data_IF_573207292889
#
_entry.id   IF_573207292889
#
_cell.length_a   1.000
_cell.length_b   1.000
_cell.length_c   1.000
_cell.angle_alpha   90.00
_cell.angle_beta   90.00
_cell.angle_gamma   90.00
#
_symmetry.space_group_name_H-M   'P 1'
#
loop_
_entity.id
_entity.type
_entity.pdbx_description
1 polymer ?
#
# COMPACT_ATOMS: atom_id res chain seq x y z
N UNK A 1 -4.62 -15.01 -38.14
CA UNK A 1 -5.55 -14.83 -36.94
C UNK A 1 -4.69 -14.88 -35.71
N UNK A 2 -4.64 -14.03 -35.24
CA UNK A 2 -3.46 -13.54 -33.93
C UNK A 2 -4.87 -13.53 -32.74
N UNK A 3 -4.99 -14.68 -31.97
CA UNK A 3 -5.83 -14.07 -30.88
C UNK A 3 -5.44 -13.48 -29.54
N UNK A 4 -5.50 -12.13 -29.25
CA UNK A 4 -5.23 -11.25 -28.51
C UNK A 4 -6.56 -11.57 -27.24
N UNK A 5 -5.77 -12.71 -26.22
CA UNK A 5 -6.24 -13.01 -25.17
C UNK A 5 -5.55 -11.19 -23.93
N UNK A 6 -6.50 -10.74 -24.23
CA UNK A 6 -6.50 -9.62 -23.01
C UNK A 6 -7.01 -10.29 -21.36
N UNK A 7 -6.06 -10.37 -20.88
CA UNK A 7 -5.75 -11.03 -19.38
C UNK A 7 -6.52 -9.62 -18.73
N UNK A 8 -7.65 -9.23 -18.89
CA UNK A 8 -8.26 -7.99 -17.93
C UNK A 8 -8.32 -8.92 -16.45
N UNK A 9 -7.47 -9.00 -15.70
CA UNK A 9 -7.43 -9.13 -14.33
C UNK A 9 -8.24 -8.27 -13.39
N UNK A 10 -9.64 -8.68 -13.97
CA UNK A 10 -11.29 -7.89 -12.87
C UNK A 10 -11.08 -8.61 -11.96
N UNK A 11 -10.03 -7.94 -11.13
CA UNK A 11 -10.57 -8.46 -9.37
C UNK A 11 -11.84 -8.51 -8.94
N UNK A 12 -12.56 -9.44 -8.67
CA UNK A 12 -13.91 -9.54 -8.37
C UNK A 12 -14.32 -8.63 -7.11
N UNK A 13 -15.13 -7.82 -7.70
CA UNK A 13 -15.44 -6.39 -6.59
C UNK A 13 -16.20 -7.31 -5.46
N UNK A 14 -15.59 -7.73 -4.55
CA UNK A 14 -16.43 -8.36 -3.03
C UNK A 14 -17.40 -7.43 -2.85
N UNK A 15 -18.52 -7.76 -3.13
CA UNK A 15 -19.33 -7.54 -2.65
C UNK A 15 -20.03 -7.57 -1.24
N UNK A 16 -18.90 -6.96 -0.07
CA UNK A 16 -18.76 -6.86 0.97
C UNK A 16 -20.34 -6.51 1.30
N UNK A 17 -21.11 -7.59 1.52
CA UNK A 17 -22.49 -7.84 2.80
C UNK A 17 -22.03 -7.38 3.94
N UNK A 18 -21.78 -5.93 4.20
CA UNK A 18 -21.78 -5.32 5.08
C UNK A 18 -22.04 -6.29 6.39
N UNK A 19 -21.03 -7.09 6.98
CA UNK A 19 -21.43 -8.28 8.16
C UNK A 19 -21.67 -7.80 9.04
N UNK A 20 -22.51 -7.49 10.18
CA UNK A 20 -22.83 -7.10 11.13
C UNK A 20 -21.46 -7.33 12.09
N UNK A 21 -20.86 -8.12 11.93
CA UNK A 21 -19.27 -7.91 12.34
C UNK A 21 -18.57 -7.41 12.41
N UNK A 22 -18.49 -6.40 10.96
CA UNK A 22 -17.70 -5.60 10.68
C UNK A 22 -17.89 -4.20 11.16
N UNK A 23 -19.55 -3.41 11.02
CA UNK A 23 -19.51 -2.64 11.42
C UNK A 23 -19.76 -2.69 13.62
N UNK A 24 -19.95 -3.46 14.14
CA UNK A 24 -19.55 -4.01 15.24
C UNK A 24 -18.32 -3.23 15.62
N UNK A 25 -16.83 -4.29 14.90
CA UNK A 25 -15.54 -4.06 15.06
C UNK A 25 -15.56 -2.32 14.97
N UNK A 26 -15.94 -1.63 13.75
CA UNK A 26 -15.97 -0.46 13.46
C UNK A 26 -16.61 0.88 14.61
N UNK A 27 -17.43 0.32 15.54
CA UNK A 27 -18.78 1.07 16.09
C UNK A 27 -17.72 0.96 17.43
N UNK A 28 -17.23 -0.37 17.68
CA UNK A 28 -16.22 -0.59 19.09
C UNK A 28 -14.64 0.25 18.38
N UNK A 29 -14.17 0.20 17.48
CA UNK A 29 -12.90 0.77 17.94
C UNK A 29 -12.94 2.76 18.02
N UNK A 30 -13.99 2.97 17.35
CA UNK A 30 -14.64 4.42 17.50
C UNK A 30 -14.48 4.59 18.77
N UNK A 31 -15.69 4.29 19.71
CA UNK A 31 -15.67 4.35 21.20
C UNK A 31 -14.39 3.78 21.92
N UNK A 32 -13.42 3.32 21.40
CA UNK A 32 -12.50 3.13 22.19
C UNK A 32 -11.60 4.13 21.93
N UNK A 33 -11.63 5.10 20.70
CA UNK A 33 -10.91 5.93 20.34
C UNK A 33 -11.27 7.31 21.46
N UNK A 34 -12.79 7.20 21.16
CA UNK A 34 -13.35 8.19 22.49
C UNK A 34 -13.36 8.25 23.72
N UNK A 35 -13.24 7.21 23.96
CA UNK A 35 -12.69 6.71 25.49
C UNK A 35 -11.81 7.15 26.20
N UNK A 36 -10.45 6.53 25.41
CA UNK A 36 -8.82 6.65 25.68
C UNK A 36 -8.21 8.28 25.48
N UNK A 37 -7.69 8.45 26.59
CA UNK A 37 -6.72 9.74 26.72
C UNK A 37 -5.57 9.92 26.19
N UNK A 38 -5.85 9.21 24.17
CA UNK A 38 -5.19 9.83 23.15
C UNK A 38 -4.80 11.49 23.04
N UNK A 39 -3.56 11.85 23.07
CA UNK A 39 -3.41 12.97 22.64
C UNK A 39 -4.02 13.45 21.07
N UNK A 40 -4.40 14.84 21.16
CA UNK A 40 -5.89 15.04 20.27
C UNK A 40 -5.23 15.09 19.38
N UNK A 41 -3.99 15.20 18.51
CA UNK A 41 -3.15 15.06 17.67
C UNK A 41 -3.08 13.67 17.02
N UNK A 42 -2.39 12.92 17.95
CA UNK A 42 -2.75 10.85 17.71
C UNK A 42 -3.89 10.63 17.20
N UNK A 43 -4.85 11.22 18.04
CA UNK A 43 -6.30 10.75 17.41
C UNK A 43 -6.73 11.25 16.22
N UNK A 44 -6.38 12.14 15.35
CA UNK A 44 -6.27 12.85 14.62
C UNK A 44 -5.74 12.29 13.33
N UNK A 45 -4.40 11.61 13.76
CA UNK A 45 -3.62 11.22 12.73
C UNK A 45 -4.06 9.65 12.22
N UNK A 46 -4.86 9.23 13.27
CA UNK A 46 -5.36 7.72 12.97
C UNK A 46 -6.82 7.99 12.82
N UNK A 47 -7.57 9.02 12.55
CA UNK A 47 -9.02 9.22 11.74
C UNK A 47 -8.28 9.66 10.28
N UNK A 48 -7.56 10.39 10.15
CA UNK A 48 -6.89 10.01 8.46
C UNK A 48 -6.51 8.72 7.90
N UNK A 49 -5.86 8.24 8.61
CA UNK A 49 -5.15 6.79 8.01
C UNK A 49 -6.56 6.05 7.96
N UNK A 50 -7.36 5.78 8.90
CA UNK A 50 -8.61 4.73 8.98
C UNK A 50 -9.21 5.47 7.32
N UNK A 51 -9.46 6.86 7.34
CA UNK A 51 -10.40 7.41 6.40
C UNK A 51 -9.84 7.42 4.61
N UNK A 52 -8.38 7.12 4.70
CA UNK A 52 -7.36 7.00 4.03
C UNK A 52 -7.76 5.22 3.57
N UNK A 53 -7.43 4.31 4.49
CA UNK A 53 -8.25 3.02 3.58
C UNK A 53 -9.86 2.70 3.67
N UNK A 54 -10.44 3.26 3.84
CA UNK A 54 -11.71 3.20 3.37
C UNK A 54 -11.24 3.56 2.11
N UNK A 55 -10.86 4.96 1.77
CA UNK A 55 -11.12 5.75 -0.10
C UNK A 55 -10.26 4.43 -0.35
N UNK A 56 -9.39 3.94 -0.42
CA UNK A 56 -8.41 2.86 -0.65
C UNK A 56 -9.28 1.66 -0.87
N UNK A 57 -10.17 1.41 -0.39
CA UNK A 57 -11.22 0.23 -0.36
C UNK A 57 -11.69 0.13 -1.40
N UNK A 58 -12.59 1.60 -1.53
CA UNK A 58 -13.51 2.07 -2.32
C UNK A 58 -12.76 1.98 -3.43
N UNK A 59 -11.67 2.14 -4.15
CA UNK A 59 -11.27 2.60 -4.82
C UNK A 59 -10.50 3.82 -5.17
N UNK A 60 -11.08 4.95 -4.94
CA UNK A 60 -10.62 6.42 -4.53
C UNK A 60 -8.97 6.55 -4.18
N UNK A 61 -8.41 6.37 -4.76
CA UNK A 61 -6.68 6.27 -4.50
C UNK A 61 -6.52 7.68 -4.53
N UNK A 62 -7.18 8.76 -5.22
CA UNK A 62 -7.06 10.15 -4.69
C UNK A 62 -7.02 10.63 -3.68
N UNK A 63 -7.96 10.47 -2.76
CA UNK A 63 -8.70 10.63 -1.74
C UNK A 63 -7.91 9.94 -0.58
N UNK A 64 -7.64 8.74 -1.24
CA UNK A 64 -6.92 8.07 -0.06
C UNK A 64 -5.53 8.65 0.11
N UNK A 65 -4.78 8.89 -0.65
CA UNK A 65 -3.15 9.07 -0.80
C UNK A 65 -3.61 11.06 -0.26
N UNK A 66 -4.51 11.57 -0.15
CA UNK A 66 -4.79 12.74 0.23
C UNK A 66 -4.73 12.55 1.97
N UNK A 67 -5.78 11.91 2.73
CA UNK A 67 -5.95 11.15 3.73
C UNK A 67 -4.75 10.83 4.55
N UNK A 68 -3.94 9.66 3.60
CA UNK A 68 -2.89 9.15 4.03
C UNK A 68 -1.47 10.26 4.18
N UNK A 69 -0.95 11.73 3.72
CA UNK A 69 -0.47 12.34 3.71
C UNK A 69 -0.89 13.10 4.79
N UNK A 70 -2.11 13.50 5.11
CA UNK A 70 -2.62 14.23 6.57
C UNK A 70 -2.22 13.48 7.69
N UNK A 71 -2.59 12.06 7.62
CA UNK A 71 -1.94 11.34 8.88
C UNK A 71 -0.09 11.22 9.41
N UNK A 72 -0.05 11.07 8.08
CA UNK A 72 2.03 11.62 8.11
C UNK A 72 2.47 12.49 8.72
N UNK A 73 1.52 13.60 8.47
CA UNK A 73 2.05 15.02 9.00
C UNK A 73 1.90 15.07 10.23
N UNK A 74 0.42 14.15 11.01
CA UNK A 74 0.11 14.15 12.44
C UNK A 74 0.96 13.06 13.16
N UNK A 75 1.40 11.86 12.57
CA UNK A 75 2.08 11.03 12.81
C UNK A 75 3.39 11.06 13.55
N UNK A 76 3.64 10.87 14.59
CA UNK A 76 5.15 10.50 15.07
C UNK A 76 5.71 9.42 14.97
N UNK A 77 4.60 8.01 15.84
CA UNK A 77 5.07 6.79 15.74
C UNK A 77 5.11 6.13 14.87
N UNK A 78 6.87 6.17 14.45
CA UNK A 78 7.35 5.89 13.47
C UNK A 78 6.90 3.97 12.73
N UNK A 79 6.40 3.03 13.38
CA UNK A 79 5.69 2.14 13.30
C UNK A 79 4.84 2.04 12.37
N UNK A 80 3.34 3.29 13.02
CA UNK A 80 2.36 3.47 12.10
C UNK A 80 2.68 4.10 10.98
N UNK A 81 3.94 5.40 10.64
CA UNK A 81 4.31 5.74 9.74
C UNK A 81 4.60 4.58 8.31
N UNK A 82 5.42 4.06 8.91
CA UNK A 82 5.58 2.66 8.62
C UNK A 82 4.22 2.27 7.58
N UNK A 83 3.14 1.76 8.03
CA UNK A 83 2.22 1.34 7.97
C UNK A 83 1.58 2.14 6.87
N UNK A 84 1.59 3.70 7.11
CA UNK A 84 0.68 4.50 6.40
C UNK A 84 1.51 4.65 4.84
N UNK A 85 2.72 4.71 5.18
CA UNK A 85 4.06 4.44 3.63
C UNK A 85 3.67 3.52 2.87
N UNK A 86 3.61 2.27 3.67
CA UNK A 86 3.58 0.62 2.84
C UNK A 86 2.15 0.99 2.02
N UNK A 87 0.99 1.79 2.96
CA UNK A 87 -0.52 1.79 1.86
C UNK A 87 -0.60 2.49 0.89
N UNK A 88 -0.28 3.66 0.73
CA UNK A 88 0.34 4.65 -0.32
C UNK A 88 1.55 4.20 -1.27
N UNK A 89 2.55 2.72 -1.08
CA UNK A 89 3.46 2.78 -2.45
C UNK A 89 2.54 1.25 -2.59
N UNK A 90 1.34 0.55 -1.91
CA UNK A 90 0.45 -0.59 -2.57
C UNK A 90 -0.54 0.79 -3.92
N UNK A 91 -1.10 1.61 -3.76
CA UNK A 91 -1.31 2.77 -4.50
C UNK A 91 -0.66 2.87 -5.62
N UNK A 92 0.68 3.57 -5.44
CA UNK A 92 1.73 3.88 -6.60
C UNK A 92 1.41 2.41 -7.59
N UNK A 93 1.71 1.38 -6.42
CA UNK A 93 2.03 0.02 -7.47
C UNK A 93 0.86 -0.36 -8.26
N UNK A 94 -0.30 -0.63 -7.69
CA UNK A 94 -1.83 -0.66 -8.47
C UNK A 94 -1.82 0.76 -9.76
N UNK A 95 -1.44 1.60 -9.31
CA UNK A 95 -1.70 3.00 -10.59
C UNK A 95 -0.58 2.73 -11.51
N UNK A 96 0.44 1.35 -11.45
CA UNK A 96 1.70 1.20 -12.33
C UNK A 96 3.05 1.96 -11.70
N UNK A 97 2.72 3.12 -11.04
CA UNK A 97 4.31 3.88 -10.64
C UNK A 97 5.26 3.23 -9.62
N UNK A 98 5.34 2.14 -10.51
CA UNK A 98 6.78 1.41 -9.19
C UNK A 98 7.60 2.25 -9.15
N UNK A 99 8.18 3.19 -9.79
CA UNK A 99 9.21 3.64 -9.31
C UNK A 99 9.26 4.72 -7.87
N UNK A 100 7.75 4.93 -8.18
CA UNK A 100 7.03 6.22 -6.82
C UNK A 100 7.00 4.97 -5.54
N UNK A 101 6.00 3.66 -6.23
CA UNK A 101 6.14 2.47 -5.17
C UNK A 101 7.31 2.05 -4.35
N UNK A 102 8.92 1.66 -5.45
CA UNK A 102 9.97 1.06 -4.65
C UNK A 102 10.24 2.72 -3.65
N UNK A 103 10.46 3.70 -3.92
CA UNK A 103 11.07 5.15 -3.27
C UNK A 103 10.06 4.82 -1.77
N UNK A 104 9.16 4.98 -1.89
CA UNK A 104 7.55 4.76 -0.99
C UNK A 104 7.97 3.96 -0.05
N UNK A 105 7.86 2.25 -0.29
CA UNK A 105 8.26 1.16 0.16
C UNK A 105 9.65 1.51 1.02
N UNK A 106 11.09 2.26 0.69
CA UNK A 106 12.02 2.22 1.13
C UNK A 106 11.82 2.94 2.23
N UNK A 107 11.17 3.94 2.43
CA UNK A 107 10.28 4.86 2.84
C UNK A 107 9.84 4.35 4.59
N UNK A 108 9.35 3.43 3.60
CA UNK A 108 8.71 2.56 4.92
C UNK A 108 9.26 1.71 5.72
N UNK A 109 10.33 1.07 5.27
CA UNK A 109 11.03 0.42 5.90
C UNK A 109 12.80 1.26 6.72
N UNK A 110 12.37 2.26 6.38
CA UNK A 110 13.53 3.27 6.88
C UNK A 110 12.80 3.89 8.60
N UNK A 111 11.40 3.83 8.36
CA UNK A 111 10.28 4.18 9.59
C UNK A 111 10.21 2.70 10.23
N UNK A 112 10.17 1.53 9.82
CA UNK A 112 9.27 0.46 10.52
C UNK A 112 10.30 -0.97 9.22
N UNK A 113 11.55 -1.27 10.10
CA UNK A 113 12.24 -2.51 9.27
C UNK A 113 11.96 -3.68 9.52
N UNK A 114 10.94 -3.52 9.97
CA UNK A 114 10.42 -5.18 10.50
C UNK A 114 8.71 -5.13 9.64
N UNK A 115 9.09 -5.17 8.05
CA UNK A 115 7.84 -4.74 6.80
C UNK A 115 8.18 -5.76 6.00
N UNK A 116 8.15 -7.36 6.81
CA UNK A 116 8.26 -8.39 5.56
C UNK A 116 7.37 -7.91 4.02
N UNK A 117 6.07 -7.47 4.10
CA UNK A 117 5.53 -7.01 2.99
C UNK A 117 5.78 -5.97 2.30
N UNK A 118 7.03 -5.09 2.45
CA UNK A 118 7.31 -4.44 2.01
C UNK A 118 8.50 -4.90 0.87
N UNK A 119 9.14 -5.76 1.73
CA UNK A 119 10.20 -6.58 0.54
C UNK A 119 10.06 -7.24 -0.18
N UNK A 120 8.87 -7.94 0.49
CA UNK A 120 8.21 -8.83 -0.76
C UNK A 120 7.20 -8.33 -2.41
N UNK A 121 7.14 -7.08 -2.19
CA UNK A 121 6.47 -5.99 -3.33
C UNK A 121 7.17 -5.40 -4.21
N UNK A 122 8.26 -5.14 -2.98
CA UNK A 122 9.88 -4.47 -3.78
C UNK A 122 10.57 -5.59 -4.95
N UNK A 123 10.48 -6.76 -4.48
CA UNK A 123 10.68 -8.30 -5.08
C UNK A 123 10.10 -8.62 -6.03
N UNK A 124 8.80 -8.46 -5.96
CA UNK A 124 7.66 -8.69 -7.39
C UNK A 124 7.74 -7.48 -8.35
N UNK A 125 8.28 -6.16 -7.98
CA UNK A 125 8.34 -4.98 -8.84
C UNK A 125 9.63 -5.57 -9.40
N UNK A 126 10.54 -5.95 -8.99
CA UNK A 126 12.14 -6.23 -9.86
C UNK A 126 12.18 -7.94 -10.59
N UNK A 127 11.37 -9.03 -9.99
CA UNK A 127 11.17 -9.78 -10.40
C UNK A 127 10.75 -9.42 -11.80
N UNK A 128 9.37 -8.66 -11.78
CA UNK A 128 8.79 -7.96 -13.08
C UNK A 128 9.35 -7.11 -13.98
N UNK A 129 10.89 -6.09 -14.05
CA UNK A 129 11.15 -5.63 -14.43
C UNK A 129 12.67 -6.55 -15.25
N UNK A 130 12.52 -7.73 -14.77
CA UNK A 130 13.91 -8.91 -14.78
C UNK A 130 13.37 -9.37 -16.14
N UNK A 131 12.10 -9.94 -15.87
CA UNK A 131 11.43 -10.65 -16.75
C UNK A 131 10.77 -9.66 -18.25
N UNK A 132 10.85 -8.81 -18.01
CA UNK A 132 10.82 -7.18 -19.44
C UNK A 132 11.81 -7.51 -19.97
N UNK A 133 13.07 -7.17 -19.55
CA UNK A 133 13.93 -7.01 -20.15
C UNK A 133 14.54 -7.87 -20.58
N UNK A 134 14.66 -9.46 -20.02
CA UNK A 134 14.48 -10.56 -20.43
C UNK A 134 13.79 -10.59 -21.84
N UNK A 135 12.79 -10.17 -22.02
CA UNK A 135 11.62 -10.27 -23.04
C UNK A 135 12.04 -9.34 -24.24
N UNK A 136 12.85 -8.68 -23.79
CA UNK A 136 13.33 -7.41 -24.87
C UNK A 136 14.99 -7.64 -25.09
N UNK A 137 15.26 -9.00 -24.68
CA UNK A 137 17.00 -9.01 -25.38
C UNK A 137 17.83 -8.38 -24.54
N UNK A 138 17.69 -7.45 -23.56
CA UNK A 138 18.57 -7.13 -22.89
C UNK A 138 19.05 -7.75 -21.28
N UNK A 139 19.92 -8.40 -21.99
CA UNK A 139 20.74 -9.79 -20.76
C UNK A 139 20.88 -9.40 -19.31
N UNK A 140 21.93 -7.73 -19.64
CA UNK A 140 22.16 -7.30 -18.34
C UNK A 140 21.43 -6.84 -17.66
N UNK A 141 20.55 -5.86 -18.06
CA UNK A 141 19.58 -4.85 -17.64
C UNK A 141 18.66 -6.64 -16.66
N UNK A 142 18.20 -7.38 -17.52
CA UNK A 142 17.57 -8.76 -16.61
C UNK A 142 18.38 -9.04 -15.25
N UNK A 143 19.82 -9.37 -15.34
CA UNK A 143 20.75 -10.16 -14.59
C UNK A 143 20.40 -8.94 -13.39
N UNK A 144 20.43 -7.59 -13.39
CA UNK A 144 20.77 -6.39 -12.53
C UNK A 144 19.17 -6.63 -11.63
N UNK A 145 18.19 -6.84 -11.96
CA UNK A 145 16.92 -6.67 -11.75
C UNK A 145 16.47 -7.97 -11.45
N UNK A 146 16.58 -9.25 -11.08
CA UNK A 146 16.87 -10.16 -10.46
C UNK A 146 17.59 -10.46 -9.54
N UNK A 147 19.14 -9.89 -9.31
CA UNK A 147 20.11 -9.68 -8.07
C UNK A 147 19.21 -8.81 -6.99
N UNK A 148 18.68 -7.59 -7.80
CA UNK A 148 17.86 -7.16 -6.49
C UNK A 148 16.72 -7.46 -6.29
N UNK A 149 15.51 -8.16 -6.57
CA UNK A 149 15.07 -9.34 -6.37
C UNK A 149 15.48 -10.61 -5.09
N UNK A 150 16.54 -10.80 -5.45
CA UNK A 150 17.09 -11.83 -4.40
C UNK A 150 17.23 -11.32 -3.05
N UNK A 151 17.69 -9.65 -3.13
CA UNK A 151 18.29 -9.32 -2.01
C UNK A 151 16.61 -9.28 -0.75
#
# INVERSE_FOLDING_TARGET
MANNILFTCTVPRSQNKDNFIDKAFTVMAEMIVKVMPIAPKEKQAYLYYRDGLAAQNDGDYSEALENYEESLRLEENAIDRGETLKNMAIIYMSNGDEDKALETYQKALIENPKQPSCLKNMGLIYEKRGRLAQQSGKQDECDIWLDKAAE
#
